data_IF_612612554636
#
_entry.id   IF_612612554636
#
_cell.length_a   1.000
_cell.length_b   1.000
_cell.length_c   1.000
_cell.angle_alpha   90.00
_cell.angle_beta   90.00
_cell.angle_gamma   90.00
#
_symmetry.space_group_name_H-M   'P 1'
#
loop_
_entity.id
_entity.type
_entity.pdbx_description
1 polymer ?
#
# COMPACT_ATOMS: atom_id res chain seq x y z
N UNK A 1 -7.04 -17.72 -5.59
CA UNK A 1 -6.12 -18.55 -6.23
C UNK A 1 -4.96 -18.43 -6.58
N UNK A 2 -4.04 -18.58 -6.99
CA UNK A 2 -3.26 -18.89 -7.57
C UNK A 2 -3.48 -18.84 -9.54
N UNK A 3 -3.10 -17.96 -10.08
CA UNK A 3 -3.80 -18.15 -11.71
C UNK A 3 -2.27 -17.81 -12.53
N UNK A 4 -2.44 -17.85 -13.57
CA UNK A 4 -1.20 -17.43 -14.41
C UNK A 4 -0.93 -16.69 -14.42
N UNK A 5 0.91 -16.58 -15.32
CA UNK A 5 1.27 -14.92 -15.20
C UNK A 5 0.89 -13.99 -15.34
N UNK A 6 0.95 -12.71 -15.05
CA UNK A 6 0.68 -11.56 -15.70
C UNK A 6 1.86 -11.08 -15.61
N UNK A 7 1.93 -10.01 -16.86
CA UNK A 7 2.68 -9.29 -17.26
C UNK A 7 2.46 -7.80 -16.60
N UNK A 8 3.99 -7.27 -15.79
CA UNK A 8 3.42 -5.60 -15.60
C UNK A 8 4.17 -5.03 -16.21
N UNK A 9 4.32 -3.92 -16.61
CA UNK A 9 5.16 -2.94 -16.97
C UNK A 9 6.15 -2.12 -16.59
N UNK A 10 7.34 -1.43 -16.59
CA UNK A 10 8.10 -1.05 -15.34
C UNK A 10 9.28 -0.10 -16.28
N UNK A 11 8.85 0.70 -17.04
CA UNK A 11 9.17 1.93 -17.97
C UNK A 11 9.48 1.35 -19.37
N UNK A 12 10.37 1.04 -19.79
CA UNK A 12 10.72 0.62 -21.07
C UNK A 12 10.58 -1.40 -20.95
N UNK A 13 10.98 -1.65 -19.74
CA UNK A 13 10.88 -3.58 -19.75
C UNK A 13 9.36 -4.19 -18.87
N UNK A 14 9.31 -5.07 -19.25
CA UNK A 14 8.23 -6.05 -19.25
C UNK A 14 8.71 -7.10 -18.30
N UNK A 15 8.26 -7.76 -17.11
CA UNK A 15 8.13 -8.54 -16.27
C UNK A 15 7.05 -9.14 -16.02
N UNK A 16 7.04 -10.78 -16.40
CA UNK A 16 6.09 -11.78 -16.31
C UNK A 16 6.17 -12.39 -14.62
N UNK A 17 5.26 -12.10 -14.42
CA UNK A 17 5.05 -12.52 -12.50
C UNK A 17 4.31 -13.38 -12.16
N UNK A 18 3.95 -14.44 -11.06
CA UNK A 18 2.83 -15.23 -10.39
C UNK A 18 2.08 -14.25 -9.69
N UNK A 19 0.75 -14.81 -10.22
CA UNK A 19 -0.69 -13.67 -10.12
C UNK A 19 -1.19 -14.64 -9.16
N UNK A 20 -1.92 -13.67 -8.30
CA UNK A 20 -2.97 -14.37 -7.31
C UNK A 20 -4.44 -13.31 -7.38
N UNK A 21 -4.91 -14.16 -7.92
CA UNK A 21 -6.58 -13.62 -8.02
C UNK A 21 -7.10 -13.29 -6.35
N UNK A 22 -7.82 -12.14 -6.82
CA UNK A 22 -8.86 -11.62 -5.73
C UNK A 22 -8.30 -10.96 -4.87
N UNK A 23 -6.94 -10.15 -5.03
CA UNK A 23 -6.20 -9.63 -4.34
C UNK A 23 -5.47 -8.00 -5.31
N UNK A 24 -5.66 -7.10 -4.47
CA UNK A 24 -4.68 -6.17 -5.37
C UNK A 24 -3.16 -6.27 -5.06
N UNK A 25 -2.17 -6.34 -5.67
CA UNK A 25 -0.98 -6.47 -5.79
C UNK A 25 -0.15 -5.72 -7.29
N UNK A 26 1.30 -5.26 -6.27
CA UNK A 26 2.61 -4.66 -6.90
C UNK A 26 3.42 -5.27 -6.98
N UNK A 27 3.85 -5.41 -8.13
CA UNK A 27 5.56 -6.03 -8.33
C UNK A 27 6.24 -4.78 -8.82
N UNK A 28 7.34 -4.52 -8.12
CA UNK A 28 8.64 -3.40 -8.00
C UNK A 28 9.43 -4.23 -8.32
N UNK A 29 10.28 -3.71 -9.59
CA UNK A 29 11.85 -5.07 -9.95
C UNK A 29 12.58 -4.52 -8.26
N UNK A 30 13.16 -5.64 -8.08
CA UNK A 30 14.27 -5.48 -6.97
C UNK A 30 13.32 -5.97 -5.56
N UNK A 31 12.45 -5.60 -5.18
CA UNK A 31 11.48 -5.51 -4.67
C UNK A 31 10.64 -6.49 -4.34
N UNK A 32 10.29 -7.46 -5.74
CA UNK A 32 9.30 -8.62 -5.74
C UNK A 32 7.90 -8.08 -5.84
N UNK A 33 6.87 -9.21 -5.21
CA UNK A 33 5.60 -9.25 -5.44
C UNK A 33 5.01 -8.83 -3.43
N UNK A 34 3.94 -7.89 -3.86
CA UNK A 34 3.28 -7.52 -2.24
C UNK A 34 1.60 -7.69 -2.29
N UNK A 35 1.24 -8.28 -2.17
CA UNK A 35 -0.29 -8.54 -2.05
C UNK A 35 -0.68 -7.71 -0.99
N UNK A 36 -2.03 -7.00 -1.51
CA UNK A 36 -2.79 -6.24 -0.64
C UNK A 36 -4.41 -6.50 -1.04
N UNK A 37 -4.33 -6.43 0.92
CA UNK A 37 -6.15 -7.18 0.87
C UNK A 37 -6.84 -6.14 2.15
N UNK A 38 -7.70 -5.91 1.42
CA UNK A 38 -8.77 -5.15 2.58
C UNK A 38 -10.30 -5.50 2.93
N UNK A 39 -10.47 -5.40 4.32
CA UNK A 39 -12.00 -5.63 4.44
C UNK A 39 -12.71 -5.08 5.88
N UNK A 40 -13.38 -4.47 6.09
CA UNK A 40 -14.56 -4.01 6.79
C UNK A 40 -14.46 -5.06 8.05
N UNK A 41 -14.38 -4.29 9.18
CA UNK A 41 -14.40 -4.96 10.44
C UNK A 41 -14.76 -3.45 11.84
N UNK A 42 -16.05 -4.17 12.47
CA UNK A 42 -16.58 -3.12 13.42
C UNK A 42 -15.24 -3.25 14.64
N UNK A 43 -14.29 -3.80 15.04
CA UNK A 43 -13.44 -3.21 15.87
C UNK A 43 -11.92 -2.54 15.08
N UNK A 44 -10.89 -2.52 15.82
CA UNK A 44 -9.63 -2.29 16.21
C UNK A 44 -9.16 -3.40 16.44
N UNK A 45 -7.57 -3.70 15.52
CA UNK A 45 -6.58 -4.59 16.85
C UNK A 45 -5.35 -4.43 16.61
N UNK A 46 -4.79 -4.89 17.68
CA UNK A 46 -3.31 -4.42 18.27
C UNK A 46 -2.37 -4.89 17.23
N UNK A 47 -1.48 -3.96 16.37
CA UNK A 47 -0.53 -4.70 15.43
C UNK A 47 0.47 -5.26 15.89
N UNK A 48 0.92 -4.84 17.07
CA UNK A 48 2.01 -5.58 17.76
C UNK A 48 1.76 -6.82 18.33
N UNK A 49 0.50 -7.24 18.19
CA UNK A 49 0.39 -8.84 18.99
C UNK A 49 -0.81 -9.59 17.25
N UNK A 50 -0.07 -9.00 16.22
CA UNK A 50 -0.32 -9.73 15.22
C UNK A 50 0.20 -11.19 15.03
N UNK A 51 -0.06 -12.66 14.67
CA UNK A 51 0.88 -13.53 14.19
C UNK A 51 0.19 -14.37 13.45
N UNK A 52 1.05 -15.47 13.07
CA UNK A 52 0.58 -16.34 11.87
C UNK A 52 0.36 -17.40 12.37
N UNK A 53 -0.73 -18.02 13.09
CA UNK A 53 -1.42 -19.14 12.80
C UNK A 53 -1.35 -20.61 12.68
N UNK A 54 -1.94 -20.34 11.21
CA UNK A 54 -1.23 -21.62 9.81
C UNK A 54 -0.77 -20.47 8.61
N UNK A 55 -0.46 -21.71 8.19
CA UNK A 55 0.32 -21.07 7.11
C UNK A 55 0.70 -22.09 6.06
N UNK A 56 0.08 -22.77 4.37
CA UNK A 56 0.28 -23.67 3.91
C UNK A 56 1.07 -23.24 2.90
N UNK A 57 1.85 -23.54 2.04
CA UNK A 57 2.59 -23.42 1.09
C UNK A 57 3.61 -24.49 0.18
N UNK A 58 3.53 -24.34 -0.74
CA UNK A 58 4.31 -24.85 -2.20
C UNK A 58 5.62 -24.86 -2.54
N UNK A 59 6.76 -25.40 -2.97
CA UNK A 59 7.85 -25.07 -3.30
C UNK A 59 7.34 -25.15 -5.14
N UNK A 60 8.56 -23.69 -5.34
CA UNK A 60 8.16 -23.39 -6.56
C UNK A 60 9.60 -23.41 -7.15
N UNK A 61 9.55 -24.30 -8.26
CA UNK A 61 10.60 -23.91 -9.17
C UNK A 61 10.95 -22.89 -9.95
N UNK A 62 12.24 -22.31 -10.10
CA UNK A 62 12.73 -21.18 -10.74
C UNK A 62 12.10 -20.97 -12.05
N UNK A 63 11.40 -22.16 -12.65
CA UNK A 63 10.69 -21.44 -13.97
C UNK A 63 9.19 -20.83 -13.91
N UNK A 64 9.24 -21.46 -12.54
CA UNK A 64 7.97 -21.00 -12.50
C UNK A 64 7.77 -19.73 -11.43
N UNK A 65 8.98 -18.86 -11.62
CA UNK A 65 9.00 -17.63 -10.64
C UNK A 65 8.94 -16.84 -11.66
N UNK A 66 8.83 -16.63 -12.79
CA UNK A 66 9.10 -15.67 -13.95
C UNK A 66 10.04 -14.92 -13.56
N UNK A 67 9.81 -13.65 -13.64
CA UNK A 67 10.96 -12.75 -13.67
C UNK A 67 11.21 -12.11 -12.44
N UNK A 68 11.00 -12.91 -11.37
CA UNK A 68 10.98 -12.68 -9.59
C UNK A 68 12.08 -12.26 -9.52
N UNK A 69 13.07 -11.45 -8.92
CA UNK A 69 14.11 -11.57 -8.45
C UNK A 69 14.57 -12.00 -7.02
N UNK A 70 14.87 -13.75 -7.27
CA UNK A 70 14.74 -14.64 -6.05
C UNK A 70 15.52 -14.04 -5.30
N UNK A 71 17.07 -13.15 -5.77
CA UNK A 71 17.71 -12.67 -4.36
C UNK A 71 16.94 -11.60 -3.71
N UNK A 72 16.14 -10.89 -3.80
CA UNK A 72 15.01 -9.91 -3.13
C UNK A 72 14.15 -10.97 -2.46
N UNK A 73 13.76 -11.98 -2.91
CA UNK A 73 12.81 -12.38 -1.72
C UNK A 73 13.15 -13.19 0.12
N UNK A 74 11.94 -12.64 0.52
CA UNK A 74 12.67 -12.45 2.12
C UNK A 74 12.99 -14.24 2.32
N UNK A 75 14.01 -14.45 3.76
CA UNK A 75 14.16 -15.77 4.18
C UNK A 75 12.68 -16.14 5.06
N UNK A 76 11.77 -15.33 5.16
CA UNK A 76 11.01 -15.60 6.25
C UNK A 76 9.60 -14.57 5.61
N UNK A 77 8.42 -15.28 6.35
CA UNK A 77 7.23 -14.15 5.83
C UNK A 77 7.27 -13.50 6.46
N UNK A 78 6.83 -12.34 4.94
CA UNK A 78 7.13 -10.59 5.25
C UNK A 78 5.55 -10.23 5.02
N UNK A 79 4.84 -9.89 6.19
CA UNK A 79 3.41 -9.57 6.33
C UNK A 79 3.26 -8.48 7.42
N UNK A 80 2.24 -7.68 7.26
CA UNK A 80 1.86 -6.46 8.07
C UNK A 80 0.43 -6.49 7.65
N UNK A 81 -0.79 -6.40 9.09
CA UNK A 81 -2.02 -6.18 9.43
C UNK A 81 -1.88 -4.68 10.00
N UNK A 82 -2.77 -4.42 9.73
CA UNK A 82 -3.32 -2.74 10.49
C UNK A 82 -4.00 -2.43 10.25
N UNK A 83 -4.45 -1.03 11.07
CA UNK A 83 -5.66 -0.78 11.11
C UNK A 83 -5.74 0.15 10.41
N UNK A 84 -7.17 0.47 9.40
CA UNK A 84 -7.28 1.84 8.67
C UNK A 84 -8.99 2.39 8.46
N UNK A 85 -8.30 3.61 9.17
CA UNK A 85 -9.70 4.27 9.32
C UNK A 85 -10.02 5.13 8.44
N UNK A 86 -11.25 5.33 8.40
CA UNK A 86 -11.77 6.15 7.15
C UNK A 86 -12.84 6.59 7.92
N UNK A 87 -13.69 8.05 7.40
CA UNK A 87 -14.48 8.97 8.29
C UNK A 87 -15.51 8.04 9.21
N UNK A 88 -16.25 6.92 8.56
CA UNK A 88 -17.11 6.54 9.42
C UNK A 88 -16.90 4.29 9.07
N UNK A 89 -15.76 4.27 8.70
CA UNK A 89 -15.25 3.01 8.44
C UNK A 89 -14.57 2.61 8.56
N UNK A 90 -14.20 1.43 9.61
CA UNK A 90 -12.93 0.62 10.04
C UNK A 90 -12.74 -0.33 9.03
N UNK A 91 -11.71 -0.17 8.98
CA UNK A 91 -11.33 -1.52 7.45
C UNK A 91 -9.62 -2.13 8.35
N UNK A 92 -9.36 -3.11 8.81
CA UNK A 92 -8.10 -4.04 8.13
C UNK A 92 -7.40 -3.72 6.93
N UNK A 93 -6.19 -3.80 6.87
CA UNK A 93 -5.71 -3.45 5.63
C UNK A 93 -4.43 -4.74 5.60
N UNK A 94 -3.92 -5.66 5.25
CA UNK A 94 -3.34 -6.90 5.11
C UNK A 94 -2.30 -5.90 4.10
N UNK A 95 -0.55 -6.58 3.92
CA UNK A 95 0.60 -6.35 2.92
C UNK A 95 0.96 -7.81 3.42
N UNK A 96 1.25 -8.28 2.47
CA UNK A 96 2.06 -9.62 2.41
C UNK A 96 2.54 -10.40 0.89
N UNK A 97 3.83 -10.22 1.39
CA UNK A 97 4.77 -10.99 0.62
C UNK A 97 4.67 -12.39 0.36
N UNK A 98 4.15 -12.92 -0.63
CA UNK A 98 3.82 -14.17 -0.70
C UNK A 98 4.76 -15.16 -1.07
N UNK A 99 6.07 -14.52 -1.97
CA UNK A 99 7.20 -15.70 -1.31
C UNK A 99 8.07 -15.53 -0.09
N UNK A 100 8.73 -16.25 0.37
CA UNK A 100 9.50 -16.23 0.57
C UNK A 100 10.63 -17.82 0.32
N UNK A 101 12.23 -17.65 1.35
CA UNK A 101 13.25 -18.99 1.17
C UNK A 101 13.32 -19.31 2.12
N UNK A 102 13.19 -20.93 2.09
CA UNK A 102 13.59 -21.26 3.21
C UNK A 102 14.74 -22.62 3.02
N UNK A 103 15.77 -22.67 3.63
CA UNK A 103 16.82 -23.26 3.45
C UNK A 103 17.48 -22.89 1.87
N UNK A 104 17.32 -22.28 1.06
CA UNK A 104 17.30 -21.59 0.18
C UNK A 104 16.66 -21.93 -0.84
N UNK A 105 15.36 -22.31 -0.75
CA UNK A 105 14.57 -23.10 -1.40
C UNK A 105 13.46 -21.89 -1.60
N UNK A 106 12.84 -21.69 -3.09
CA UNK A 106 11.63 -20.58 -3.02
C UNK A 106 10.10 -21.09 -2.83
N UNK A 107 9.77 -21.07 -1.81
CA UNK A 107 7.86 -20.98 -1.31
C UNK A 107 7.28 -20.43 -1.76
N UNK A 108 6.05 -20.21 -2.09
CA UNK A 108 4.74 -19.53 -2.66
C UNK A 108 3.93 -19.58 -1.27
N UNK A 109 3.09 -18.91 -0.70
CA UNK A 109 2.02 -18.93 0.07
C UNK A 109 0.69 -19.80 -0.70
N UNK A 110 -0.16 -20.83 -0.03
CA UNK A 110 -1.32 -21.12 -0.69
C UNK A 110 -2.08 -20.55 0.34
N UNK A 111 -2.13 -20.56 1.26
CA UNK A 111 -3.15 -19.73 2.43
C UNK A 111 -2.42 -19.59 3.94
N UNK A 112 -2.95 -18.27 4.40
CA UNK A 112 -2.36 -17.77 5.49
C UNK A 112 -3.49 -17.58 6.62
N UNK A 113 -3.38 -17.92 7.68
CA UNK A 113 -4.23 -17.85 8.53
C UNK A 113 -3.74 -16.93 9.75
N UNK A 114 -4.04 -15.93 10.13
CA UNK A 114 -2.99 -14.55 11.13
C UNK A 114 -4.21 -14.21 12.26
N UNK A 115 -3.24 -14.31 13.65
CA UNK A 115 -4.29 -14.77 14.87
C UNK A 115 -3.91 -13.19 15.42
N UNK A 116 -4.86 -12.12 15.66
CA UNK A 116 -4.54 -11.03 16.21
C UNK A 116 -5.37 -10.54 17.51
N UNK A 117 -5.22 -9.70 18.42
CA UNK A 117 -5.56 -9.43 19.47
C UNK A 117 -6.73 -8.51 19.11
N UNK A 118 -7.95 -8.45 19.28
CA UNK A 118 -8.91 -7.21 18.67
C UNK A 118 -8.66 -6.33 20.20
N UNK A 119 -8.60 -5.00 20.17
CA UNK A 119 -8.98 -4.11 20.60
C UNK A 119 -10.10 -3.40 21.61
N UNK A 120 -10.59 -4.03 22.68
CA UNK A 120 -11.94 -3.32 23.70
C UNK A 120 -11.51 -2.07 23.12
N UNK A 121 -11.95 -1.53 22.25
CA UNK A 121 -12.02 0.11 22.22
C UNK A 121 -13.24 0.87 22.57
N UNK A 122 -13.33 1.68 23.85
CA UNK A 122 -14.53 2.42 24.13
C UNK A 122 -14.37 3.40 22.51
N UNK A 123 -15.53 3.20 22.04
CA UNK A 123 -16.20 3.72 20.88
C UNK A 123 -15.75 5.36 20.58
N UNK A 124 -15.35 5.88 21.71
CA UNK A 124 -15.30 7.29 21.66
C UNK A 124 -14.31 8.21 22.12
N UNK A 125 -13.10 7.28 21.50
CA UNK A 125 -11.71 7.57 20.83
C UNK A 125 -12.25 8.37 19.31
N UNK A 126 -12.68 10.10 20.20
CA UNK A 126 -12.48 11.16 19.29
C UNK A 126 -11.40 10.76 18.21
N UNK A 127 -11.28 10.49 17.31
CA UNK A 127 -10.13 10.71 16.37
C UNK A 127 -9.38 12.31 16.74
N UNK A 128 -8.88 12.77 17.13
CA UNK A 128 -7.72 13.66 17.57
C UNK A 128 -7.99 14.16 16.49
N UNK A 129 -8.98 15.34 15.90
CA UNK A 129 -8.74 15.89 15.09
C UNK A 129 -7.29 17.17 15.03
N UNK A 130 -6.62 16.08 14.22
CA UNK A 130 -5.30 16.65 14.18
C UNK A 130 -4.91 18.26 14.33
N UNK A 131 -4.95 18.68 15.62
CA UNK A 131 -5.14 20.44 16.34
C UNK A 131 -3.92 21.17 15.46
N UNK A 132 -2.80 20.42 14.67
CA UNK A 132 -1.91 21.02 13.76
C UNK A 132 -1.87 20.71 12.41
N UNK A 133 -3.70 20.33 12.01
CA UNK A 133 -3.21 20.43 10.41
C UNK A 133 -2.69 21.79 10.14
N UNK A 134 -1.52 21.26 9.01
CA UNK A 134 -0.95 22.56 8.04
C UNK A 134 -2.52 23.28 7.51
N UNK A 135 -3.78 22.83 7.20
CA UNK A 135 -4.37 23.47 6.81
C UNK A 135 -5.30 23.76 8.07
N UNK A 136 -5.62 24.06 9.03
CA UNK A 136 -5.32 24.77 10.33
C UNK A 136 -5.72 26.51 10.50
N UNK A 137 -4.07 26.46 9.45
CA UNK A 137 -4.00 28.18 8.87
C UNK A 137 -4.13 28.39 7.47
N UNK A 138 -4.13 30.16 7.19
CA UNK A 138 -4.27 30.43 6.05
C UNK A 138 -5.08 29.95 5.11
N UNK A 139 -4.93 30.62 3.36
CA UNK A 139 -5.33 30.72 2.72
C UNK A 139 -5.43 29.31 1.97
N UNK A 140 -6.42 28.29 1.40
CA UNK A 140 -6.30 26.93 0.78
C UNK A 140 -6.76 26.91 -0.11
N UNK A 141 -6.28 26.72 -1.72
CA UNK A 141 -6.77 26.77 -3.31
C UNK A 141 -6.40 25.40 -3.23
N UNK A 142 -8.21 24.71 -4.10
CA UNK A 142 -8.08 23.43 -4.58
C UNK A 142 -8.56 23.65 -6.09
N UNK A 143 -7.78 22.67 -7.15
CA UNK A 143 -7.85 22.79 -8.54
C UNK A 143 -7.75 20.88 -8.56
N UNK A 144 -8.26 20.52 -9.81
CA UNK A 144 -8.36 19.40 -9.93
C UNK A 144 -7.61 19.31 -11.70
N UNK A 145 -6.54 18.18 -11.77
CA UNK A 145 -6.24 17.54 -12.66
C UNK A 145 -6.80 16.51 -13.38
N UNK A 146 -7.20 16.65 -14.96
CA UNK A 146 -7.76 15.47 -15.44
C UNK A 146 -6.99 14.65 -15.86
N UNK A 147 -5.60 14.63 -16.26
CA UNK A 147 -4.39 13.69 -16.41
C UNK A 147 -3.23 14.22 -15.94
N UNK A 148 -2.45 13.05 -16.03
CA UNK A 148 -1.01 12.57 -15.79
C UNK A 148 -0.42 13.55 -16.43
N UNK A 149 0.70 14.22 -15.72
CA UNK A 149 1.27 15.06 -16.38
C UNK A 149 1.77 16.31 -16.04
N UNK A 150 3.00 17.21 -16.56
CA UNK A 150 3.64 18.37 -15.74
C UNK A 150 3.01 19.51 -16.11
N UNK A 151 2.01 20.20 -15.19
CA UNK A 151 1.53 21.23 -15.33
C UNK A 151 2.15 22.87 -14.85
N UNK A 152 1.94 23.51 -15.72
CA UNK A 152 2.02 24.82 -15.13
C UNK A 152 1.57 25.66 -14.34
N UNK A 153 1.50 25.97 -13.25
CA UNK A 153 0.42 27.22 -12.86
C UNK A 153 0.76 28.70 -13.12
N UNK A 154 0.44 29.13 -13.66
CA UNK A 154 0.92 30.50 -14.82
C UNK A 154 0.12 31.91 -13.30
N UNK A 155 0.85 32.97 -13.21
CA UNK A 155 0.22 34.05 -12.03
C UNK A 155 -1.21 34.35 -12.55
N UNK A 156 -1.62 34.50 -14.25
CA UNK A 156 -2.77 34.89 -13.92
C UNK A 156 -3.99 33.11 -13.53
N UNK A 157 -3.35 32.66 -13.47
CA UNK A 157 -4.41 31.32 -13.49
C UNK A 157 -4.39 31.21 -11.61
N UNK A 158 -3.10 31.22 -11.13
CA UNK A 158 -3.26 31.70 -9.56
C UNK A 158 -3.99 32.79 -9.25
N UNK A 159 -3.98 33.82 -9.96
CA UNK A 159 -5.06 35.14 -9.38
C UNK A 159 -6.60 34.96 -10.14
N UNK A 160 -6.81 34.11 -10.65
CA UNK A 160 -8.07 33.33 -10.99
C UNK A 160 -8.91 32.75 -9.84
N UNK A 161 -8.30 31.94 -9.43
CA UNK A 161 -8.83 31.32 -8.23
C UNK A 161 -8.58 31.96 -6.44
N UNK A 162 -8.37 33.43 -6.86
CA UNK A 162 -8.02 34.10 -5.96
C UNK A 162 -7.06 34.27 -5.08
N UNK A 163 -5.77 33.67 -5.55
CA UNK A 163 -4.19 33.64 -4.72
C UNK A 163 -3.80 35.14 -5.16
N UNK A 164 -3.39 36.31 -4.79
CA UNK A 164 -2.35 37.63 -4.73
C UNK A 164 -1.49 37.10 -5.02
N UNK A 165 -0.77 37.04 -5.75
CA UNK A 165 0.71 36.40 -6.68
C UNK A 165 1.58 37.63 -6.18
N UNK A 166 1.52 39.02 -5.67
CA UNK A 166 1.97 40.20 -5.65
C UNK A 166 2.96 39.75 -3.90
N UNK A 167 2.21 39.38 -3.59
CA UNK A 167 2.94 39.14 -2.08
C UNK A 167 3.57 37.79 -2.21
N UNK A 168 3.65 37.27 -3.24
CA UNK A 168 4.24 35.67 -3.05
C UNK A 168 5.71 35.78 -3.51
N UNK A 169 6.57 34.98 -2.88
CA UNK A 169 8.06 35.06 -3.22
C UNK A 169 8.29 33.38 -4.00
N UNK A 170 8.60 32.74 -4.99
CA UNK A 170 8.14 32.13 -5.90
C UNK A 170 8.95 31.25 -5.14
N UNK A 171 10.31 31.42 -4.80
CA UNK A 171 11.24 30.65 -3.84
C UNK A 171 10.92 30.05 -3.11
N UNK A 172 9.81 30.49 -1.98
CA UNK A 172 9.07 29.86 -0.88
C UNK A 172 8.24 28.90 -0.89
N UNK A 173 8.22 28.34 -2.40
CA UNK A 173 6.71 27.54 -2.47
C UNK A 173 8.04 26.17 -2.89
N UNK A 174 7.36 25.37 -1.82
CA UNK A 174 7.63 23.72 -1.62
C UNK A 174 6.83 22.71 -2.23
#
# INVERSE_FOLDING_TARGET
NWVDDKTYLSGLNSFNVPYFDNYTHNFEPGIGVVLTAQWKEDFLIDPDLVSIEKINYVTVNANEAGNLDINSVPTKIDFKLNNSLSKNSRTLYLELNPFFKQNNVLKKVLSLSVKYKKLTANVNQKISTVSSSVLSQGSWYKFEVGKSGVYKLSKNFLNSMGVNTNNIDPRTIK
#
